data_IF_883792652438
#
_entry.id   IF_883792652438
#
_cell.length_a   1.000
_cell.length_b   1.000
_cell.length_c   1.000
_cell.angle_alpha   90.00
_cell.angle_beta   90.00
_cell.angle_gamma   90.00
#
_symmetry.space_group_name_H-M   'P 1'
#
loop_
_entity.id
_entity.type
_entity.pdbx_description
1 polymer ?
#
# COMPACT_ATOMS: atom_id res chain seq x y z
N UNK A 1 0.94 10.97 7.92
CA UNK A 1 1.33 9.70 7.08
C UNK A 1 2.30 9.06 7.81
N UNK A 2 3.57 9.38 7.61
CA UNK A 2 4.65 8.72 8.42
C UNK A 2 4.41 8.35 9.27
N UNK A 3 3.92 8.93 10.30
CA UNK A 3 3.28 8.85 11.64
C UNK A 3 2.52 7.64 11.71
N UNK A 4 1.45 7.51 11.06
CA UNK A 4 0.33 6.64 11.04
C UNK A 4 0.69 5.06 10.79
N UNK A 5 1.86 5.74 9.80
CA UNK A 5 2.28 4.06 8.95
C UNK A 5 3.40 3.58 9.86
N UNK A 6 4.21 3.98 10.80
CA UNK A 6 5.45 3.91 11.43
C UNK A 6 4.38 3.26 12.81
N UNK A 7 3.43 3.22 13.09
CA UNK A 7 2.18 2.67 13.89
C UNK A 7 1.80 1.40 13.44
N UNK A 8 1.19 1.22 12.23
CA UNK A 8 0.85 0.24 11.73
C UNK A 8 0.88 -0.76 10.87
N UNK A 9 2.20 -0.41 9.61
CA UNK A 9 2.75 -0.92 8.75
C UNK A 9 3.92 -1.89 9.50
N UNK A 10 4.83 -1.04 10.67
CA UNK A 10 6.49 -1.39 11.10
C UNK A 10 5.54 -2.76 12.30
N UNK A 11 4.88 -2.58 13.29
CA UNK A 11 4.48 -3.27 14.45
C UNK A 11 3.95 -5.09 13.00
N UNK A 12 3.23 -4.46 12.02
CA UNK A 12 2.61 -5.37 11.03
C UNK A 12 4.06 -6.24 10.29
N UNK A 13 5.31 -5.56 9.77
CA UNK A 13 6.31 -5.99 9.21
C UNK A 13 7.27 -6.60 10.54
N UNK A 14 7.01 -6.40 11.75
CA UNK A 14 7.86 -7.08 12.91
C UNK A 14 7.05 -8.45 12.83
N UNK A 15 5.73 -8.49 12.80
CA UNK A 15 4.93 -9.83 13.29
C UNK A 15 5.63 -10.62 11.54
N UNK A 16 5.91 -10.29 10.74
CA UNK A 16 6.61 -11.02 9.75
C UNK A 16 7.20 -12.45 9.78
N UNK A 17 7.91 -12.80 11.16
CA UNK A 17 8.54 -14.03 11.87
C UNK A 17 7.14 -14.81 11.99
N UNK A 18 6.27 -14.17 12.87
CA UNK A 18 4.77 -15.11 13.10
C UNK A 18 3.99 -15.53 12.07
N UNK A 19 3.71 -14.71 10.93
CA UNK A 19 3.51 -14.85 9.96
C UNK A 19 3.80 -15.98 8.89
N UNK A 20 5.19 -15.61 8.97
CA UNK A 20 6.03 -16.62 7.84
C UNK A 20 5.74 -18.73 8.80
N UNK A 21 5.87 -18.23 9.94
CA UNK A 21 5.86 -19.62 10.57
C UNK A 21 4.18 -19.89 10.51
N UNK A 22 3.22 -19.17 10.45
CA UNK A 22 1.93 -19.72 9.94
C UNK A 22 1.55 -20.49 8.42
N UNK A 23 2.41 -19.65 7.74
CA UNK A 23 2.45 -19.71 6.23
C UNK A 23 3.70 -20.72 6.06
N UNK A 24 4.17 -21.71 7.06
CA UNK A 24 5.56 -22.55 6.64
C UNK A 24 6.10 -22.00 5.42
N UNK A 25 6.64 -20.90 5.87
CA UNK A 25 8.20 -20.29 5.00
C UNK A 25 8.99 -20.52 4.65
N UNK A 26 9.78 -20.93 3.63
CA UNK A 26 11.90 -21.05 3.62
C UNK A 26 11.82 -20.03 4.47
N UNK A 27 13.16 -20.25 5.22
CA UNK A 27 14.02 -19.83 6.28
C UNK A 27 14.83 -18.27 5.71
N UNK A 28 14.36 -18.24 4.44
CA UNK A 28 14.88 -17.11 3.52
C UNK A 28 13.85 -15.88 2.97
N UNK A 29 12.39 -16.27 3.31
CA UNK A 29 11.45 -15.46 3.01
C UNK A 29 10.92 -15.10 3.85
N UNK A 30 11.18 -15.06 5.23
CA UNK A 30 10.81 -14.13 6.27
C UNK A 30 11.12 -11.92 5.61
N UNK A 31 12.05 -12.01 5.32
CA UNK A 31 12.40 -10.55 4.61
C UNK A 31 11.80 -10.10 3.60
N UNK A 32 11.53 -11.08 2.36
CA UNK A 32 10.50 -10.64 1.53
C UNK A 32 9.25 -10.45 2.19
N UNK A 33 8.76 -11.35 2.94
CA UNK A 33 7.34 -10.87 3.30
C UNK A 33 7.35 -9.77 4.26
N UNK A 34 8.44 -9.27 5.37
CA UNK A 34 8.20 -8.03 5.52
C UNK A 34 8.66 -6.82 4.68
N UNK A 35 9.31 -7.01 3.97
CA UNK A 35 9.68 -5.83 2.75
C UNK A 35 8.16 -5.94 1.92
N UNK A 36 7.59 -6.53 1.48
CA UNK A 36 6.55 -6.74 0.78
C UNK A 36 5.02 -5.87 1.48
N UNK A 37 5.18 -6.16 2.89
CA UNK A 37 4.26 -5.93 3.79
C UNK A 37 4.73 -4.38 4.05
N UNK A 38 5.56 -3.99 4.37
CA UNK A 38 6.14 -2.95 4.30
C UNK A 38 5.62 -1.99 3.35
N UNK A 39 6.08 -2.02 1.84
CA UNK A 39 5.66 -1.36 1.11
C UNK A 39 4.36 -1.64 0.66
N UNK A 40 3.40 -2.28 0.88
CA UNK A 40 2.00 -2.91 0.75
C UNK A 40 1.03 -1.94 1.42
N UNK A 41 1.85 -2.02 2.88
CA UNK A 41 0.55 -1.31 3.37
C UNK A 41 1.49 0.31 3.48
N UNK A 42 2.31 0.65 3.11
CA UNK A 42 2.51 2.11 2.93
C UNK A 42 2.23 3.18 1.56
N UNK A 43 1.91 1.79 0.80
CA UNK A 43 1.37 2.06 -0.80
C UNK A 43 -0.11 2.52 -0.57
N UNK A 44 -0.95 1.26 -0.04
CA UNK A 44 -1.97 1.30 0.57
C UNK A 44 -2.44 2.53 1.46
N UNK A 45 -1.85 2.88 2.48
CA UNK A 45 -1.84 3.89 3.11
C UNK A 45 -2.18 5.30 2.32
N UNK A 46 -0.93 5.76 1.81
CA UNK A 46 -1.04 6.65 0.97
C UNK A 46 -2.28 7.42 0.05
N UNK A 47 -2.60 5.53 -0.85
CA UNK A 47 -3.40 6.07 -1.74
C UNK A 47 -5.19 6.07 -1.06
N UNK A 48 -5.22 5.63 0.27
CA UNK A 48 -6.50 5.88 0.92
C UNK A 48 -6.37 7.13 1.82
N UNK A 49 -5.37 7.54 2.24
CA UNK A 49 -5.09 9.19 2.55
C UNK A 49 -5.48 9.90 0.97
N UNK A 50 -5.41 10.09 0.09
CA UNK A 50 -5.71 10.21 -1.45
C UNK A 50 -7.19 9.99 -1.83
N UNK A 51 -8.28 9.27 -1.04
CA UNK A 51 -9.40 8.71 -1.02
C UNK A 51 -9.94 9.56 -0.18
N UNK A 52 -9.42 9.53 0.93
CA UNK A 52 -10.09 10.17 2.69
C UNK A 52 -9.87 11.91 2.28
N UNK A 53 -8.95 12.19 1.84
CA UNK A 53 -9.10 14.15 1.29
C UNK A 53 -10.16 14.49 0.14
N UNK A 54 -10.17 13.41 -0.58
CA UNK A 54 -11.45 13.53 -1.63
C UNK A 54 -12.80 13.60 -1.26
N UNK A 55 -13.10 12.28 -0.31
CA UNK A 55 -14.81 12.43 0.99
C UNK A 55 -14.81 13.32 1.15
N UNK A 56 -13.62 14.15 1.55
CA UNK A 56 -13.88 15.65 2.25
C UNK A 56 -14.51 16.63 1.40
N UNK A 57 -14.05 17.15 -0.23
CA UNK A 57 -14.60 18.11 -0.99
C UNK A 57 -15.75 17.55 -1.76
N UNK A 58 -16.49 16.44 -1.92
CA UNK A 58 -17.49 16.08 -2.72
C UNK A 58 -18.73 15.55 -1.40
N UNK A 59 -19.76 16.24 -2.28
CA UNK A 59 -20.70 15.89 -1.08
C UNK A 59 -21.36 14.10 -1.42
N UNK A 60 -20.61 13.70 -2.52
CA UNK A 60 -21.09 11.66 -2.69
C UNK A 60 -19.81 11.17 -2.33
N UNK A 61 -18.56 11.91 -1.47
CA UNK A 61 -17.75 11.11 -1.50
C UNK A 61 -17.51 9.75 -1.58
N UNK A 62 -18.41 9.48 -0.57
CA UNK A 62 -18.54 7.64 -0.45
C UNK A 62 -18.34 6.57 -1.95
N UNK A 63 -18.65 7.06 -2.97
CA UNK A 63 -18.83 6.22 -4.07
C UNK A 63 -17.61 6.65 -5.09
N UNK A 64 -17.12 7.73 -5.20
CA UNK A 64 -15.63 8.35 -5.79
C UNK A 64 -14.31 7.65 -4.97
N UNK A 65 -14.53 7.36 -3.77
CA UNK A 65 -13.43 6.68 -2.76
C UNK A 65 -13.43 4.97 -3.23
N UNK A 66 -14.58 4.44 -3.51
CA UNK A 66 -14.61 3.28 -3.81
C UNK A 66 -14.14 2.78 -5.34
N UNK A 67 -14.41 3.51 -5.96
CA UNK A 67 -13.90 3.59 -7.35
C UNK A 67 -12.62 4.18 -8.06
N UNK A 68 -11.96 4.81 -6.98
CA UNK A 68 -10.64 5.36 -7.00
C UNK A 68 -9.70 4.38 -6.35
N UNK A 69 -9.94 3.96 -5.37
CA UNK A 69 -9.14 2.72 -4.04
C UNK A 69 -9.30 1.99 -4.60
N UNK A 70 -10.24 1.22 -4.80
CA UNK A 70 -10.26 -0.22 -5.52
C UNK A 70 -9.40 -0.72 -6.41
N UNK A 71 -9.29 -0.24 -8.04
CA UNK A 71 -8.60 -0.53 -9.05
C UNK A 71 -7.10 -0.26 -8.77
N UNK A 72 -6.62 0.80 -7.54
CA UNK A 72 -5.35 0.76 -7.27
C UNK A 72 -4.77 0.32 -5.79
N UNK A 73 -6.04 -0.46 -5.22
CA UNK A 73 -5.65 -1.32 -4.45
C UNK A 73 -5.12 -3.02 -5.02
N UNK A 74 -6.01 -3.47 -5.82
CA UNK A 74 -5.61 -4.62 -6.80
C UNK A 74 -4.34 -4.73 -7.47
N UNK A 75 -3.41 -4.04 -7.88
CA UNK A 75 -2.07 -4.70 -8.29
C UNK A 75 -1.24 -4.28 -6.98
N UNK A 76 -1.42 -3.35 -6.10
CA UNK A 76 -0.62 -3.58 -4.70
C UNK A 76 -0.49 -4.98 -3.99
N UNK A 77 -1.54 -5.68 -3.83
CA UNK A 77 -2.32 -6.51 -3.05
C UNK A 77 -2.15 -8.21 -4.14
N UNK A 78 -2.07 -7.78 -5.58
CA UNK A 78 -1.44 -8.50 -6.67
C UNK A 78 0.55 -8.63 -6.68
N UNK A 79 1.31 -7.58 -6.16
CA UNK A 79 2.47 -7.56 -6.59
C UNK A 79 2.69 -7.84 -5.01
N UNK A 80 2.06 -7.23 -3.86
CA UNK A 80 2.43 -7.69 -2.48
C UNK A 80 2.36 -9.33 -2.11
N UNK A 81 1.12 -10.16 -2.89
CA UNK A 81 0.66 -11.35 -2.61
C UNK A 81 2.06 -12.29 -3.80
N UNK A 82 2.43 -12.03 -4.71
CA UNK A 82 3.44 -12.33 -5.81
C UNK A 82 4.57 -12.94 -5.21
N UNK A 83 5.18 -11.50 -4.78
CA UNK A 83 6.30 -11.69 -3.58
C UNK A 83 6.76 -12.34 -2.80
N UNK A 84 5.62 -12.80 -2.10
CA UNK A 84 5.39 -13.70 -1.31
C UNK A 84 5.58 -15.25 -1.67
N UNK A 85 4.62 -15.53 -2.99
CA UNK A 85 4.78 -16.43 -3.56
C UNK A 85 6.30 -16.54 -4.13
N UNK A 86 6.75 -16.00 -5.18
CA UNK A 86 8.01 -15.59 -5.55
C UNK A 86 9.11 -16.41 -4.62
N UNK A 87 8.82 -15.96 -3.42
CA UNK A 87 9.79 -16.62 -2.41
C UNK A 87 9.67 -17.88 -2.01
N UNK A 88 8.69 -18.21 -1.87
CA UNK A 88 8.06 -19.53 -1.55
C UNK A 88 8.97 -20.70 -3.02
N UNK A 89 8.60 -20.33 -4.14
CA UNK A 89 9.06 -21.11 -5.02
C UNK A 89 10.43 -21.05 -5.64
N UNK A 90 10.99 -19.68 -5.08
CA UNK A 90 12.53 -19.66 -5.37
C UNK A 90 12.64 -18.73 -6.63
N UNK A 91 11.12 -18.09 -7.18
CA UNK A 91 11.18 -17.35 -8.49
C UNK A 91 11.59 -15.29 -8.38
N UNK A 92 11.34 -14.83 -9.03
CA UNK A 92 12.60 -13.81 -9.22
C UNK A 92 11.17 -12.90 -8.30
N UNK A 93 11.36 -12.51 -6.70
CA UNK A 93 11.11 -11.90 -5.87
C UNK A 93 11.16 -10.46 -6.27
N UNK A 94 12.45 -10.08 -7.08
CA UNK A 94 12.96 -8.52 -7.06
C UNK A 94 12.01 -7.53 -8.16
N UNK A 95 11.40 -8.44 -9.28
CA UNK A 95 10.32 -7.73 -9.99
C UNK A 95 9.03 -6.99 -9.33
N UNK A 96 8.63 -7.91 -8.42
CA UNK A 96 7.28 -7.52 -7.60
C UNK A 96 7.49 -6.67 -6.50
N UNK A 97 8.73 -6.82 -5.71
CA UNK A 97 9.38 -5.72 -5.10
C UNK A 97 9.58 -4.22 -5.84
N UNK A 98 9.92 -4.85 -6.86
CA UNK A 98 10.22 -3.02 -7.92
C UNK A 98 9.09 -2.61 -8.15
N UNK A 99 8.31 -3.55 -8.75
CA UNK A 99 7.15 -2.84 -8.78
C UNK A 99 5.94 -2.10 -7.71
N UNK A 100 6.07 -2.97 -6.73
CA UNK A 100 5.63 -2.07 -5.18
C UNK A 100 6.47 -1.35 -4.70
N UNK A 101 7.22 -0.59 -4.86
CA UNK A 101 8.19 0.22 -4.57
C UNK A 101 8.15 1.20 -5.80
N UNK A 102 7.43 1.28 -6.86
CA UNK A 102 7.13 1.80 -7.81
C UNK A 102 5.55 3.06 -7.91
N UNK A 103 5.20 1.71 -7.09
CA UNK A 103 3.63 1.78 -6.72
C UNK A 103 3.88 2.99 -5.94
N UNK A 104 4.58 2.54 -4.65
CA UNK A 104 4.51 3.64 -3.47
C UNK A 104 5.44 5.16 -3.75
N UNK A 105 6.41 5.04 -4.94
CA UNK A 105 6.85 6.45 -5.20
C UNK A 105 5.88 7.20 -6.25
N UNK A 106 5.13 6.49 -7.01
CA UNK A 106 3.90 6.91 -7.20
C UNK A 106 3.02 7.95 -6.64
N UNK A 107 2.85 7.20 -5.65
CA UNK A 107 1.60 7.41 -4.39
C UNK A 107 1.99 8.87 -3.87
N UNK A 108 3.32 8.81 -3.26
CA UNK A 108 4.08 9.47 -2.62
C UNK A 108 4.59 10.95 -3.64
N UNK A 109 4.57 10.73 -4.79
CA UNK A 109 4.59 12.10 -5.85
C UNK A 109 2.93 12.81 -6.14
N UNK A 110 2.05 11.63 -6.42
CA UNK A 110 0.66 12.10 -6.46
C UNK A 110 -0.57 12.61 -5.31
N UNK A 111 0.02 11.89 -4.24
CA UNK A 111 -0.65 11.98 -2.88
C UNK A 111 -0.78 13.72 -2.39
N UNK A 112 0.45 14.30 -2.32
CA UNK A 112 0.18 16.32 -2.29
C UNK A 112 -0.40 16.74 -2.65
N UNK A 113 -0.28 16.51 -4.23
CA UNK A 113 -1.29 17.46 -5.34
C UNK A 113 -2.49 17.13 -5.24
N UNK A 114 -3.32 15.81 -5.13
CA UNK A 114 -4.23 15.14 -5.21
C UNK A 114 -4.93 15.48 -4.11
N UNK A 115 -4.40 15.45 -2.74
CA UNK A 115 -4.98 16.23 -1.57
C UNK A 115 -4.81 17.71 -1.41
N UNK A 116 -4.18 18.54 -2.16
CA UNK A 116 -4.40 19.99 -2.26
C UNK A 116 -5.15 20.71 -3.27
N UNK A 117 -5.28 19.89 -4.47
CA UNK A 117 -6.40 19.98 -5.56
C UNK A 117 -8.21 19.34 -4.58
N UNK A 118 -8.11 18.36 -3.73
CA UNK A 118 -9.58 17.94 -2.99
C UNK A 118 -9.67 19.29 -2.32
N UNK A 119 -8.73 19.72 -1.82
CA UNK A 119 -9.18 20.44 -0.35
C UNK A 119 -9.39 22.21 -0.94
N UNK A 120 -8.49 22.07 -2.29
CA UNK A 120 -8.90 23.58 -2.83
C UNK A 120 -10.19 23.65 -3.26
N UNK A 121 -10.99 22.33 -4.26
CA UNK A 121 -12.49 22.12 -4.59
C UNK A 121 -13.24 22.17 -3.18
N UNK A 122 -12.91 21.93 -2.34
CA UNK A 122 -13.83 21.68 -0.59
C UNK A 122 -13.71 23.12 -0.08
N UNK A 123 -13.06 24.29 -0.56
CA UNK A 123 -13.31 25.13 0.22
C UNK A 123 -13.90 25.97 -0.91
N UNK A 124 -13.78 26.11 -2.17
CA UNK A 124 -14.60 26.94 -3.35
C UNK A 124 -16.06 26.80 -3.34
N UNK A 125 -16.15 25.25 -3.22
CA UNK A 125 -17.74 24.14 -3.35
C UNK A 125 -18.78 24.57 -2.41
#
# INVERSE_FOLDING_TARGET
MAVHWLLTGLPLALMAPLLGIMLALPAGSYAVLALSLALGTASLSLIGAIGAALTVGLARGGVLLSLLVLPLYIPVLIFGAGAVQAAIFGDGVLAHLAILGALLAAALMLAPWAIAASLRISING
#
